data_IF_241333040724
#
_entry.id   IF_241333040724
#
_cell.length_a   1.000
_cell.length_b   1.000
_cell.length_c   1.000
_cell.angle_alpha   90.00
_cell.angle_beta   90.00
_cell.angle_gamma   90.00
#
_symmetry.space_group_name_H-M   'P 1'
#
loop_
_entity.id
_entity.type
_entity.pdbx_description
1 polymer ?
#
# COMPACT_ATOMS: atom_id res chain seq x y z
N UNK A 1 47.22 -5.26 57.49
CA UNK A 1 46.82 -6.40 56.82
C UNK A 1 45.59 -6.92 57.02
N UNK A 2 44.39 -6.97 56.76
CA UNK A 2 43.76 -6.83 55.69
C UNK A 2 42.13 -6.28 55.35
N UNK A 3 41.88 -5.44 54.64
CA UNK A 3 40.39 -4.78 54.47
C UNK A 3 40.19 -6.04 53.51
N UNK A 4 38.69 -6.62 54.27
CA UNK A 4 37.89 -7.58 53.45
C UNK A 4 36.56 -6.72 52.64
N UNK A 5 37.01 -6.60 50.72
CA UNK A 5 36.11 -5.51 50.09
C UNK A 5 34.68 -6.83 49.72
N UNK A 6 33.39 -6.14 49.99
CA UNK A 6 32.84 -7.53 50.06
C UNK A 6 32.43 -7.02 48.30
N UNK A 7 32.51 -8.21 47.17
CA UNK A 7 32.39 -8.13 46.01
C UNK A 7 30.45 -8.47 45.61
N UNK A 8 30.57 -7.43 45.29
CA UNK A 8 29.02 -6.81 45.11
C UNK A 8 28.47 -8.13 43.59
N UNK A 9 28.28 -8.98 43.94
CA UNK A 9 27.99 -10.01 42.63
C UNK A 9 26.50 -9.08 42.01
N UNK A 10 26.26 -8.03 41.08
CA UNK A 10 25.42 -8.19 40.25
C UNK A 10 24.82 -9.16 39.47
N UNK A 11 24.14 -10.04 39.49
CA UNK A 11 23.37 -11.03 38.73
C UNK A 11 22.88 -10.17 37.70
N UNK A 12 23.07 -10.05 36.52
CA UNK A 12 22.08 -9.58 35.25
C UNK A 12 20.92 -10.69 34.94
N UNK A 13 20.28 -10.80 35.58
CA UNK A 13 18.87 -11.08 35.56
C UNK A 13 18.45 -11.13 34.01
N UNK A 14 19.00 -11.19 32.80
CA UNK A 14 18.54 -11.01 31.38
C UNK A 14 17.46 -11.60 31.44
N UNK A 15 15.90 -11.26 31.58
CA UNK A 15 14.49 -11.45 31.16
C UNK A 15 14.46 -11.47 29.50
N UNK A 16 14.94 -12.58 29.01
CA UNK A 16 14.67 -12.94 27.39
C UNK A 16 13.32 -13.42 27.17
N UNK A 17 12.58 -11.79 26.87
CA UNK A 17 11.64 -11.78 25.87
C UNK A 17 11.61 -11.52 24.65
N UNK A 18 11.63 -13.28 24.39
CA UNK A 18 12.16 -13.04 22.65
C UNK A 18 10.36 -12.54 22.24
N UNK A 19 9.99 -11.16 21.76
CA UNK A 19 9.26 -10.26 21.74
C UNK A 19 9.49 -10.87 19.82
N UNK A 20 8.77 -12.19 19.36
CA UNK A 20 8.55 -12.50 18.07
C UNK A 20 8.13 -11.05 16.92
N UNK A 21 9.59 -10.78 16.63
CA UNK A 21 9.47 -9.42 15.54
C UNK A 21 8.95 -10.09 14.46
N UNK A 22 7.72 -9.57 13.86
CA UNK A 22 6.80 -9.35 12.74
C UNK A 22 7.33 -8.86 11.81
N UNK A 23 7.66 -9.95 10.48
CA UNK A 23 8.37 -9.57 8.93
C UNK A 23 7.63 -8.80 8.82
N UNK A 24 8.30 -7.66 7.66
CA UNK A 24 8.03 -6.59 6.67
C UNK A 24 6.89 -7.30 5.73
N UNK A 25 6.17 -6.36 6.17
CA UNK A 25 4.76 -6.79 4.83
C UNK A 25 5.54 -6.41 3.49
N UNK A 26 5.24 -7.36 2.85
CA UNK A 26 5.59 -7.63 0.96
C UNK A 26 3.81 -7.72 0.27
N UNK A 27 4.32 -7.48 -0.74
CA UNK A 27 3.47 -7.42 -2.26
C UNK A 27 3.30 -6.58 -2.91
N UNK A 28 2.69 -6.72 -4.41
CA UNK A 28 2.65 -5.60 -5.39
C UNK A 28 1.71 -4.56 -4.92
N UNK A 29 2.53 -3.56 -5.33
CA UNK A 29 1.74 -1.91 -5.56
C UNK A 29 -0.07 -2.40 -5.86
N UNK A 30 -1.00 -1.74 -5.05
CA UNK A 30 -2.35 -1.64 -5.66
C UNK A 30 -2.84 -3.01 -5.79
N UNK A 31 -1.92 -4.28 -4.89
CA UNK A 31 -2.62 -5.24 -5.13
C UNK A 31 -3.40 -6.00 -3.77
N UNK A 32 -4.69 -5.99 -3.79
CA UNK A 32 -4.90 -6.69 -2.48
C UNK A 32 -5.83 -8.64 -2.41
N UNK A 33 -4.95 -9.16 -1.43
CA UNK A 33 -4.70 -10.02 -1.06
C UNK A 33 -6.49 -10.96 -0.47
N UNK A 34 -7.21 -11.06 -1.15
CA UNK A 34 -8.52 -11.78 -0.82
C UNK A 34 -8.68 -13.29 -0.28
N UNK A 35 -8.47 -13.67 1.25
CA UNK A 35 -8.58 -14.71 2.00
C UNK A 35 -10.03 -15.41 1.81
N UNK A 36 -10.51 -16.47 1.10
CA UNK A 36 -12.21 -16.55 1.02
C UNK A 36 -11.78 -17.82 0.61
N UNK A 37 -12.63 -18.81 0.61
CA UNK A 37 -12.94 -20.12 0.24
C UNK A 37 -13.53 -20.02 -1.14
N UNK A 38 -12.84 -21.18 -1.95
CA UNK A 38 -13.13 -21.41 -3.40
C UNK A 38 -14.81 -21.22 -3.99
N UNK A 39 -15.63 -21.40 -3.10
CA UNK A 39 -16.89 -22.23 -3.15
C UNK A 39 -17.71 -20.66 -2.74
N UNK A 40 -16.87 -20.13 -2.16
CA UNK A 40 -17.97 -18.32 -2.03
C UNK A 40 -17.13 -17.38 -2.74
N UNK A 41 -15.63 -17.66 -3.12
CA UNK A 41 -14.94 -16.75 -4.66
C UNK A 41 -15.62 -16.53 -5.45
N UNK A 42 -16.50 -18.30 -5.75
CA UNK A 42 -16.93 -17.84 -7.09
C UNK A 42 -18.52 -17.65 -7.11
N UNK A 43 -19.34 -17.63 -5.99
CA UNK A 43 -20.36 -17.23 -5.93
C UNK A 43 -20.82 -15.82 -5.60
N UNK A 44 -21.72 -15.24 -5.15
CA UNK A 44 -21.97 -14.12 -4.73
C UNK A 44 -21.42 -13.08 -3.86
N UNK A 45 -20.48 -13.57 -2.26
CA UNK A 45 -19.50 -12.92 -1.86
C UNK A 45 -18.10 -12.79 -2.70
N UNK A 46 -17.80 -13.48 -3.07
CA UNK A 46 -16.57 -12.70 -4.29
C UNK A 46 -16.72 -12.19 -5.52
N UNK A 47 -17.95 -12.47 -5.86
CA UNK A 47 -18.83 -11.33 -7.08
C UNK A 47 -19.20 -9.93 -6.14
N UNK A 48 -19.69 -9.42 -4.99
CA UNK A 48 -19.67 -8.36 -4.56
C UNK A 48 -18.13 -7.70 -3.96
N UNK A 49 -17.39 -8.52 -3.65
CA UNK A 49 -15.79 -8.29 -3.68
C UNK A 49 -14.73 -7.66 -4.61
N UNK A 50 -15.30 -8.15 -5.74
CA UNK A 50 -14.70 -7.74 -7.02
C UNK A 50 -15.69 -6.83 -7.33
N UNK A 51 -16.71 -6.59 -7.32
CA UNK A 51 -17.34 -5.18 -7.88
C UNK A 51 -17.23 -4.13 -6.93
N UNK A 52 -16.48 -4.72 -5.52
CA UNK A 52 -16.25 -3.22 -4.38
C UNK A 52 -14.32 -3.12 -4.96
N UNK A 53 -13.65 -3.72 -4.95
CA UNK A 53 -12.57 -3.85 -5.16
C UNK A 53 -11.51 -3.08 -6.36
N UNK A 54 -12.47 -4.06 -7.54
CA UNK A 54 -11.80 -3.50 -9.07
C UNK A 54 -13.15 -3.01 -9.65
N UNK A 55 -13.74 -2.19 -8.64
CA UNK A 55 -14.68 -1.07 -9.15
C UNK A 55 -13.40 0.52 -10.27
N UNK A 56 -13.98 0.42 -11.29
CA UNK A 56 -12.93 1.81 -12.38
C UNK A 56 -12.34 2.76 -11.73
N UNK A 57 -11.44 3.32 -11.83
CA UNK A 57 -10.94 4.48 -11.75
C UNK A 57 -11.68 5.77 -12.39
N UNK A 58 -12.96 6.20 -12.06
CA UNK A 58 -13.87 7.06 -12.86
C UNK A 58 -13.05 8.29 -13.46
N UNK A 59 -11.28 9.11 -13.05
CA UNK A 59 -10.96 10.14 -13.63
C UNK A 59 -10.17 9.80 -14.62
N UNK A 60 -9.85 8.46 -14.78
CA UNK A 60 -8.67 7.98 -16.02
C UNK A 60 -9.51 7.87 -17.23
N UNK A 61 -8.80 8.04 -18.42
CA UNK A 61 -9.32 7.58 -19.76
C UNK A 61 -9.47 6.83 -20.09
N UNK A 62 -7.97 5.57 -19.53
CA UNK A 62 -8.04 4.16 -19.82
C UNK A 62 -8.43 3.77 -18.44
N UNK A 63 -9.42 2.47 -18.55
CA UNK A 63 -10.08 1.74 -17.42
C UNK A 63 -9.16 0.84 -17.14
N UNK A 64 -8.91 1.36 -15.69
CA UNK A 64 -7.88 1.00 -14.37
C UNK A 64 -8.98 0.93 -13.57
N UNK A 65 -8.51 -0.72 -13.02
CA UNK A 65 -9.84 -1.21 -11.63
C UNK A 65 -8.96 -0.44 -10.32
N UNK A 66 -9.66 -0.20 -9.30
CA UNK A 66 -8.82 0.46 -7.84
C UNK A 66 -8.15 -0.03 -7.41
N UNK A 67 -7.87 -1.66 -7.15
CA UNK A 67 -7.46 -2.62 -6.83
C UNK A 67 -7.03 -3.60 -7.83
N UNK A 68 -5.38 -4.51 -8.39
CA UNK A 68 -5.76 -5.39 -8.65
C UNK A 68 -5.79 -6.82 -7.30
N UNK A 69 -7.23 -7.40 -7.59
CA UNK A 69 -7.07 -8.46 -6.55
C UNK A 69 -6.65 -9.78 -7.03
N UNK A 70 -6.31 -10.53 -5.62
CA UNK A 70 -5.21 -12.13 -6.04
C UNK A 70 -6.13 -12.65 -5.11
N UNK A 71 -6.66 -13.73 -5.26
CA UNK A 71 -7.41 -14.68 -4.13
C UNK A 71 -6.20 -16.25 -3.62
N UNK A 72 -6.73 -16.43 -2.22
CA UNK A 72 -6.21 -17.60 -1.63
C UNK A 72 -7.59 -18.53 -0.60
N UNK A 73 -7.43 -19.56 -0.49
CA UNK A 73 -7.98 -20.01 0.47
C UNK A 73 -7.60 -19.52 1.56
N UNK A 74 -8.43 -19.81 2.98
CA UNK A 74 -7.82 -19.88 4.06
C UNK A 74 -6.73 -20.79 4.41
N UNK A 75 -6.99 -22.11 3.90
CA UNK A 75 -6.10 -23.09 3.98
C UNK A 75 -4.43 -22.68 3.33
N UNK A 76 -4.44 -22.01 2.35
CA UNK A 76 -3.39 -21.56 1.78
C UNK A 76 -2.83 -20.13 2.28
N UNK A 77 -3.58 -19.59 3.34
CA UNK A 77 -3.06 -18.22 3.99
C UNK A 77 -2.05 -18.85 5.00
N UNK A 78 -1.15 -19.22 4.42
CA UNK A 78 0.38 -19.60 5.38
C UNK A 78 1.50 -18.04 5.54
N UNK A 79 2.23 -18.91 6.56
CA UNK A 79 3.53 -17.54 6.29
C UNK A 79 3.90 -16.99 5.10
N UNK A 80 3.98 -17.20 4.14
CA UNK A 80 4.51 -16.20 2.95
C UNK A 80 3.16 -15.25 2.55
N UNK A 81 1.88 -15.49 2.41
CA UNK A 81 0.90 -15.10 2.10
C UNK A 81 0.40 -14.26 3.74
N UNK A 82 0.70 -14.50 4.49
CA UNK A 82 0.14 -13.83 5.91
C UNK A 82 1.51 -12.39 5.83
N UNK A 83 2.41 -12.15 5.33
CA UNK A 83 2.88 -10.95 4.73
C UNK A 83 2.44 -9.94 3.60
N UNK A 84 1.38 -10.14 3.34
CA UNK A 84 0.84 -9.57 2.38
C UNK A 84 0.22 -8.18 2.92
N UNK A 85 0.76 -6.95 2.47
CA UNK A 85 0.63 -5.59 2.95
C UNK A 85 -0.65 -5.48 2.86
N UNK A 86 -1.68 -5.70 2.11
CA UNK A 86 -2.59 -5.32 2.01
C UNK A 86 -4.18 -6.54 1.77
N UNK A 87 -4.94 -7.24 3.28
CA UNK A 87 -5.31 -7.96 3.07
C UNK A 87 -6.59 -8.14 3.41
N UNK A 88 -7.79 -8.56 2.60
CA UNK A 88 -9.39 -8.72 2.99
C UNK A 88 -9.62 -10.30 3.34
N UNK A 89 -9.69 -10.40 4.48
CA UNK A 89 -10.07 -11.72 5.22
C UNK A 89 -12.01 -12.14 5.26
N UNK A 90 -12.55 -13.26 3.99
CA UNK A 90 -13.61 -13.24 4.37
C UNK A 90 -13.32 -14.53 5.38
N UNK A 91 -14.15 -14.53 6.23
CA UNK A 91 -14.86 -15.46 7.79
C UNK A 91 -16.20 -15.75 7.12
N UNK A 92 -16.65 -16.69 6.89
CA UNK A 92 -18.04 -17.61 6.40
C UNK A 92 -18.41 -18.79 7.20
N UNK A 93 -19.86 -18.83 7.74
CA UNK A 93 -19.78 -19.94 8.65
C UNK A 93 -19.25 -19.62 10.23
N UNK A 94 -18.76 -18.87 10.13
CA UNK A 94 -18.14 -18.72 11.89
C UNK A 94 -18.76 -17.14 12.49
N UNK A 95 -19.47 -17.20 13.33
CA UNK A 95 -20.08 -16.25 13.89
C UNK A 95 -19.35 -15.19 15.35
N UNK A 96 -18.41 -16.03 15.92
CA UNK A 96 -17.57 -15.94 16.51
C UNK A 96 -16.00 -15.33 16.13
N UNK A 97 -15.99 -14.89 14.82
CA UNK A 97 -14.94 -13.85 14.40
C UNK A 97 -15.14 -12.79 14.36
N UNK A 98 -14.50 -11.80 14.85
CA UNK A 98 -14.71 -10.22 14.88
C UNK A 98 -14.97 -9.60 13.52
N UNK A 99 -15.71 -8.71 13.18
CA UNK A 99 -15.76 -8.17 11.93
C UNK A 99 -14.74 -6.33 12.21
N UNK A 100 -14.04 -6.15 11.67
CA UNK A 100 -12.89 -4.50 11.94
C UNK A 100 -11.47 -5.03 11.36
N UNK A 101 -11.25 -3.61 11.46
CA UNK A 101 -9.44 -3.77 10.61
C UNK A 101 -8.56 -3.77 11.64
N UNK A 102 -7.24 -4.23 11.18
CA UNK A 102 -6.60 -4.95 12.02
C UNK A 102 -5.52 -4.31 11.51
N UNK A 103 -3.80 -3.44 12.16
CA UNK A 103 -3.25 -3.12 11.47
C UNK A 103 -1.97 -3.85 12.36
N UNK A 104 -0.76 -3.94 11.74
CA UNK A 104 -0.10 -5.29 12.10
C UNK A 104 0.15 -6.41 12.81
N UNK A 105 -1.22 -6.64 11.91
CA UNK A 105 -1.26 -8.38 12.53
C UNK A 105 -0.47 -9.55 12.40
N UNK A 106 0.10 -9.63 11.06
CA UNK A 106 0.94 -10.65 11.04
C UNK A 106 2.36 -10.12 10.30
N UNK A 107 2.42 -9.12 9.61
CA UNK A 107 3.44 -8.23 9.41
C UNK A 107 3.50 -6.82 9.43
N UNK A 108 4.63 -6.12 9.72
CA UNK A 108 4.61 -4.55 9.86
C UNK A 108 4.45 -3.97 8.61
N UNK A 109 3.66 -2.89 8.59
CA UNK A 109 3.08 -2.13 7.80
C UNK A 109 1.88 -2.91 6.87
N UNK A 110 1.18 -3.75 7.55
CA UNK A 110 0.15 -4.77 6.76
C UNK A 110 -1.24 -3.87 7.44
N UNK A 111 -2.17 -3.88 6.56
CA UNK A 111 -3.56 -3.26 6.60
C UNK A 111 -4.58 -4.76 6.36
N UNK A 112 -5.10 -5.11 7.32
CA UNK A 112 -6.03 -6.49 7.15
C UNK A 112 -7.44 -5.31 7.62
N UNK A 113 -8.44 -5.68 6.82
CA UNK A 113 -9.89 -5.84 6.89
C UNK A 113 -10.03 -7.34 7.09
N UNK A 114 -10.73 -7.54 7.82
CA UNK A 114 -11.41 -8.92 8.30
C UNK A 114 -13.58 -8.50 8.74
N UNK A 115 -13.92 -9.38 7.90
CA UNK A 115 -15.61 -9.32 7.56
C UNK A 115 -15.50 -11.16 7.92
N UNK A 116 -16.83 -10.99 9.26
CA UNK A 116 -17.07 -12.54 9.59
C UNK A 116 -18.43 -12.81 9.18
N UNK A 117 -19.10 -13.70 9.11
CA UNK A 117 -21.12 -13.89 9.38
C UNK A 117 -21.01 -15.03 9.43
N UNK A 118 -22.35 -16.02 9.60
CA UNK A 118 -22.99 -16.92 9.85
C UNK A 118 -23.31 -17.73 8.32
N UNK A 119 -22.75 -17.01 7.44
CA UNK A 119 -23.31 -17.55 6.29
C UNK A 119 -23.54 -16.70 4.96
N UNK A 120 -23.04 -16.99 3.85
CA UNK A 120 -23.12 -15.82 2.64
C UNK A 120 -23.76 -14.74 2.45
N UNK A 121 -25.14 -15.24 2.60
CA UNK A 121 -26.07 -14.01 2.65
C UNK A 121 -25.93 -13.18 4.01
N UNK A 122 -25.35 -13.31 5.05
CA UNK A 122 -25.05 -12.60 5.88
C UNK A 122 -23.97 -11.84 5.58
N UNK A 123 -23.03 -12.49 5.17
CA UNK A 123 -21.83 -12.10 5.03
C UNK A 123 -21.97 -10.83 3.97
N UNK A 124 -22.44 -10.82 2.76
CA UNK A 124 -22.90 -9.88 2.18
C UNK A 124 -23.26 -8.69 2.61
N UNK A 125 -24.84 -8.62 3.52
CA UNK A 125 -24.55 -7.49 4.26
C UNK A 125 -23.52 -6.97 4.95
N UNK A 126 -22.96 -7.83 5.53
CA UNK A 126 -21.74 -7.23 6.58
C UNK A 126 -20.98 -6.27 6.12
N UNK A 127 -20.64 -7.42 4.67
CA UNK A 127 -19.53 -6.37 3.59
C UNK A 127 -19.45 -5.47 2.94
N UNK A 128 -21.29 -5.35 3.05
CA UNK A 128 -21.65 -3.89 2.26
C UNK A 128 -21.52 -2.88 3.54
N UNK A 129 -21.92 -3.18 4.74
CA UNK A 129 -22.09 -2.08 5.47
C UNK A 129 -20.59 -1.36 5.97
N UNK A 130 -19.70 -2.34 5.55
CA UNK A 130 -18.10 -1.46 5.81
C UNK A 130 -17.44 -1.37 4.11
N UNK A 131 -17.70 -1.44 3.41
CA UNK A 131 -17.23 -1.82 2.05
C UNK A 131 -16.60 -0.78 0.89
N UNK A 132 -17.07 0.74 1.59
CA UNK A 132 -16.50 1.85 1.58
C UNK A 132 -15.31 2.13 2.49
N UNK A 133 -15.75 1.53 3.80
CA UNK A 133 -14.37 2.42 5.05
C UNK A 133 -13.25 1.52 4.50
N UNK A 134 -13.36 0.00 4.05
CA UNK A 134 -12.77 -1.03 3.45
C UNK A 134 -11.68 -0.25 2.47
N UNK A 135 -12.37 0.32 0.98
CA UNK A 135 -11.44 0.77 0.67
C UNK A 135 -10.64 1.83 0.58
N UNK A 136 -11.24 3.03 1.70
CA UNK A 136 -10.67 3.98 2.08
C UNK A 136 -9.24 3.93 3.20
N UNK A 137 -9.54 2.64 3.92
CA UNK A 137 -8.64 1.81 4.41
C UNK A 137 -7.37 1.52 3.56
N UNK A 138 -7.43 0.86 2.25
CA UNK A 138 -6.84 0.12 1.71
C UNK A 138 -6.48 1.23 0.73
N UNK A 139 -7.04 1.97 0.12
CA UNK A 139 -6.57 3.34 -0.58
C UNK A 139 -5.45 4.03 0.35
N UNK A 140 -5.64 4.70 1.51
CA UNK A 140 -5.00 5.57 2.05
C UNK A 140 -3.59 4.59 3.20
N UNK A 141 -3.97 3.44 2.90
CA UNK A 141 -2.43 2.72 3.17
C UNK A 141 -1.67 2.28 1.88
N UNK A 142 -2.06 2.18 0.53
CA UNK A 142 -0.95 2.43 -0.20
C UNK A 142 -0.49 3.56 -0.55
N UNK A 143 -1.68 4.47 -0.51
CA UNK A 143 -1.13 6.10 -0.05
C UNK A 143 0.30 6.25 0.70
N UNK A 144 0.21 5.85 1.89
CA UNK A 144 1.50 5.99 2.75
C UNK A 144 2.58 5.25 2.65
N UNK A 145 2.12 4.02 1.87
CA UNK A 145 3.24 2.94 1.52
C UNK A 145 4.12 3.69 0.40
N UNK A 146 3.38 4.04 -0.64
CA UNK A 146 3.89 5.10 -1.27
C UNK A 146 4.67 6.21 -1.18
N UNK A 147 4.40 7.52 -0.26
CA UNK A 147 4.63 8.09 0.08
C UNK A 147 5.92 7.89 1.07
N UNK A 148 6.26 6.80 2.06
CA UNK A 148 7.08 6.01 2.66
C UNK A 148 7.96 6.06 1.75
N UNK A 149 7.79 5.10 0.70
CA UNK A 149 8.81 4.97 0.22
C UNK A 149 9.14 5.71 -1.08
N UNK A 150 8.75 6.68 -1.37
CA UNK A 150 9.33 7.85 -2.28
C UNK A 150 10.03 9.15 -1.17
N UNK A 151 9.87 9.43 0.02
CA UNK A 151 10.77 10.21 0.83
C UNK A 151 11.86 9.15 1.20
N UNK A 152 11.95 8.11 1.34
CA UNK A 152 13.16 7.09 1.58
C UNK A 152 14.21 7.39 0.44
N UNK A 153 13.68 7.31 -0.95
CA UNK A 153 14.58 6.59 -2.12
C UNK A 153 14.42 8.28 -2.91
N UNK A 154 14.25 9.44 -2.14
CA UNK A 154 14.31 10.93 -2.67
C UNK A 154 15.80 11.33 -2.94
N UNK A 155 15.63 11.70 -4.02
CA UNK A 155 17.19 12.46 -4.50
C UNK A 155 16.97 14.09 -3.90
N UNK A 156 17.89 14.27 -3.27
CA UNK A 156 17.77 16.01 -2.32
C UNK A 156 18.28 17.07 -3.55
N UNK A 157 19.59 16.41 -4.35
CA UNK A 157 19.17 17.09 -5.50
C UNK A 157 18.71 17.66 -6.31
N UNK A 158 17.94 17.00 -7.12
CA UNK A 158 16.97 17.02 -8.04
C UNK A 158 15.13 17.88 -6.97
N UNK A 159 15.31 17.25 -5.90
CA UNK A 159 13.65 17.50 -5.15
C UNK A 159 14.34 19.33 -5.00
N UNK A 160 15.36 19.53 -4.45
CA UNK A 160 15.47 20.77 -3.80
C UNK A 160 15.68 22.17 -5.56
N UNK A 161 15.70 21.33 -6.16
CA UNK A 161 16.05 22.18 -7.82
C UNK A 161 15.07 22.53 -8.23
N UNK A 162 13.85 21.16 -8.88
CA UNK A 162 12.30 21.69 -8.31
C UNK A 162 11.55 22.78 -7.12
N UNK A 163 12.14 22.28 -6.01
CA UNK A 163 11.88 23.36 -5.13
C UNK A 163 11.85 24.85 -5.21
N UNK A 164 13.11 25.24 -5.22
CA UNK A 164 13.66 26.33 -6.10
C UNK A 164 13.20 27.19 -7.20
N UNK A 165 12.81 26.32 -8.04
CA UNK A 165 12.77 26.62 -9.44
C UNK A 165 11.11 26.70 -9.29
N UNK A 166 10.00 25.65 -8.76
CA UNK A 166 8.74 25.99 -8.56
C UNK A 166 8.20 26.11 -7.68
N UNK A 167 8.62 26.73 -6.12
CA UNK A 167 8.50 26.72 -4.81
C UNK A 167 7.46 25.42 -4.23
N UNK A 168 7.21 24.48 -4.99
CA UNK A 168 6.38 23.01 -4.51
C UNK A 168 8.02 21.60 -3.96
N UNK A 169 7.29 21.36 -3.11
CA UNK A 169 8.40 20.37 -2.85
C UNK A 169 7.62 19.08 -3.08
N UNK A 170 8.52 17.82 -3.92
CA UNK A 170 8.44 16.74 -4.44
C UNK A 170 9.40 15.69 -4.03
N UNK A 171 8.75 14.30 -3.06
CA UNK A 171 10.01 13.41 -3.44
C UNK A 171 10.36 13.00 -4.23
N UNK A 172 11.05 13.43 -5.30
CA UNK A 172 10.94 12.66 -6.37
C UNK A 172 12.07 11.86 -6.46
N UNK A 173 12.43 10.25 -6.66
CA UNK A 173 13.39 9.48 -6.32
C UNK A 173 14.55 9.56 -7.03
N UNK A 174 15.67 8.73 -7.02
CA UNK A 174 16.59 8.47 -7.57
C UNK A 174 16.55 8.56 -8.99
N UNK A 175 17.78 8.75 -9.65
CA UNK A 175 17.45 8.09 -11.31
C UNK A 175 16.98 9.20 -12.39
N UNK A 176 16.19 10.33 -11.75
CA UNK A 176 15.90 11.29 -12.74
C UNK A 176 16.69 12.51 -12.96
N UNK A 177 17.08 13.22 -14.50
CA UNK A 177 17.71 14.02 -14.87
C UNK A 177 16.14 14.46 -15.28
N UNK A 178 17.00 16.04 -14.97
CA UNK A 178 16.24 17.77 -16.18
C UNK A 178 16.55 17.69 -17.45
N UNK A 179 15.80 16.86 -18.32
CA UNK A 179 15.76 17.12 -19.29
C UNK A 179 15.84 18.68 -19.91
N UNK A 180 15.01 19.08 -19.43
CA UNK A 180 14.69 20.64 -19.92
C UNK A 180 14.20 21.34 -18.22
N UNK A 181 14.02 22.83 -17.81
CA UNK A 181 13.65 23.55 -17.35
C UNK A 181 13.56 25.13 -17.53
N UNK A 182 12.58 25.46 -18.22
CA UNK A 182 12.29 26.62 -19.28
C UNK A 182 10.92 26.93 -18.89
N UNK A 183 11.01 28.61 -18.49
CA UNK A 183 9.52 29.55 -19.01
C UNK A 183 8.40 28.47 -17.83
N UNK A 184 8.63 28.63 -16.38
CA UNK A 184 7.80 28.20 -15.60
C UNK A 184 7.94 26.09 -15.70
N UNK A 185 8.50 25.85 -16.51
CA UNK A 185 7.87 24.22 -17.34
C UNK A 185 9.71 23.85 -16.49
N UNK A 186 9.71 22.13 -15.99
CA UNK A 186 10.46 21.13 -15.87
C UNK A 186 10.10 19.92 -16.02
N UNK A 187 10.83 18.97 -17.37
CA UNK A 187 10.24 17.81 -17.43
C UNK A 187 11.69 17.32 -17.12
N UNK A 188 11.38 16.18 -16.26
CA UNK A 188 12.53 15.22 -15.63
C UNK A 188 12.17 14.10 -15.85
N UNK A 189 13.34 13.46 -16.79
CA UNK A 189 13.15 11.79 -17.14
C UNK A 189 14.14 11.06 -16.53
N UNK A 190 13.32 9.67 -16.25
CA UNK A 190 14.29 8.49 -16.02
C UNK A 190 14.01 7.03 -16.83
N UNK A 191 15.59 6.96 -17.30
CA UNK A 191 15.14 5.73 -17.74
C UNK A 191 15.86 4.68 -17.09
N UNK A 192 14.81 3.37 -17.57
CA UNK A 192 14.81 1.89 -17.09
C UNK A 192 14.70 0.92 -17.30
N UNK A 193 15.90 -0.28 -17.55
CA UNK A 193 15.62 -1.18 -17.94
C UNK A 193 14.75 -2.26 -16.92
N UNK A 194 13.43 -2.13 -17.68
CA UNK A 194 12.31 -3.10 -16.81
C UNK A 194 12.39 -4.80 -17.25
N UNK A 195 12.94 -6.36 -16.46
CA UNK A 195 12.56 -7.41 -17.20
C UNK A 195 11.53 -7.85 -16.65
N UNK A 196 10.31 -7.98 -17.48
CA UNK A 196 9.34 -8.67 -17.73
C UNK A 196 8.84 -9.40 -18.68
N UNK A 197 7.94 -10.85 -18.44
CA UNK A 197 7.38 -11.90 -19.52
C UNK A 197 9.24 -12.50 -20.18
N UNK A 198 10.29 -12.22 -19.47
CA UNK A 198 11.45 -13.36 -20.52
C UNK A 198 12.03 -12.24 -21.25
N UNK A 199 11.63 -11.09 -21.12
CA UNK A 199 12.25 -9.74 -21.94
C UNK A 199 12.80 -8.43 -21.36
N UNK A 200 13.89 -8.05 -21.80
CA UNK A 200 13.94 -6.88 -21.43
C UNK A 200 13.15 -5.57 -22.19
N UNK A 201 12.89 -4.58 -21.26
CA UNK A 201 12.13 -3.47 -22.52
C UNK A 201 12.59 -2.55 -21.20
N UNK A 202 13.43 -1.22 -22.15
CA UNK A 202 13.56 0.43 -21.71
C UNK A 202 11.61 1.00 -21.16
N UNK A 203 11.75 1.41 -20.17
CA UNK A 203 11.00 2.00 -19.75
C UNK A 203 11.48 3.38 -19.41
N UNK A 204 10.66 4.32 -20.24
CA UNK A 204 11.11 5.98 -20.04
C UNK A 204 9.61 5.91 -18.90
N UNK A 205 10.04 7.02 -17.74
CA UNK A 205 9.11 7.63 -16.96
C UNK A 205 9.67 9.13 -17.00
N UNK A 206 8.53 10.29 -18.10
CA UNK A 206 8.29 11.59 -17.19
C UNK A 206 7.71 11.89 -16.09
N UNK A 207 8.09 13.15 -15.61
CA UNK A 207 7.44 13.92 -15.07
C UNK A 207 7.47 15.15 -15.47
N UNK A 208 6.37 16.12 -15.60
CA UNK A 208 6.06 17.33 -16.45
C UNK A 208 5.60 18.44 -14.96
N UNK A 209 6.37 19.22 -15.01
CA UNK A 209 5.73 20.18 -13.63
C UNK A 209 5.38 21.53 -14.51
N UNK A 210 4.19 22.25 -14.23
CA UNK A 210 4.27 23.45 -15.22
C UNK A 210 3.33 24.47 -14.22
N UNK A 211 4.19 25.06 -14.09
CA UNK A 211 2.88 26.51 -13.45
C UNK A 211 3.10 27.66 -14.22
N UNK A 212 1.90 28.19 -14.09
CA UNK A 212 1.32 29.95 -14.71
C UNK A 212 0.50 30.81 -13.47
N UNK A 213 0.27 31.60 -13.58
CA UNK A 213 -0.19 32.91 -12.79
C UNK A 213 -1.50 32.47 -12.94
N UNK A 214 -2.21 32.51 -11.83
CA UNK A 214 -3.86 32.38 -11.58
C UNK A 214 -4.70 33.95 -12.09
N UNK A 215 -4.96 33.82 -13.03
CA UNK A 215 -5.83 35.50 -13.31
C UNK A 215 -7.40 34.86 -13.31
N UNK A 216 -8.22 33.97 -13.76
CA UNK A 216 -9.32 33.83 -13.37
C UNK A 216 -9.84 32.41 -13.51
N UNK A 217 -11.43 32.01 -13.22
CA UNK A 217 -11.62 30.59 -13.32
C UNK A 217 -12.43 30.15 -14.67
N UNK A 218 -11.78 31.43 -15.54
CA UNK A 218 -12.22 30.63 -16.98
C UNK A 218 -10.89 29.50 -17.60
N UNK A 219 -9.56 29.52 -17.30
CA UNK A 219 -8.56 28.56 -17.34
C UNK A 219 -8.70 27.59 -17.71
N UNK A 220 -9.78 26.82 -16.31
CA UNK A 220 -10.19 25.80 -16.22
C UNK A 220 -11.34 25.70 -17.39
N UNK A 221 -12.07 26.52 -18.33
CA UNK A 221 -13.11 25.94 -18.95
C UNK A 221 -12.50 25.99 -19.93
N UNK A 222 -12.05 24.49 -20.75
CA UNK A 222 -11.31 23.83 -21.90
C UNK A 222 -13.26 23.42 -22.69
N UNK A 223 -13.83 24.81 -23.49
CA UNK A 223 -14.70 23.88 -24.20
C UNK A 223 -14.24 23.52 -25.04
#
# INVERSE_FOLDING_TARGET
>A
MRYLLPILVITLLSCGTESKRLPNASGAQGEVLVVMDKGHWESAPGALVRSVLERPITTLPQREPLFKVVQCTPHNFGSLLRTHHTVLYAVIGNDTARTGPYMDRYARGQALMQVSATNGANWDRSFAKVAENTVQLFQRHQLQRVAKRLAKERDEAVSEQVHSYHGVRLDIPGGFDVMRQENGTTWLQRDRMVSGSGLEHNVIEGVLIHHHPYVSDSIFNVL
#
